data_IF_491785554097
#
_entry.id   IF_491785554097
#
_cell.length_a   1.000
_cell.length_b   1.000
_cell.length_c   1.000
_cell.angle_alpha   90.00
_cell.angle_beta   90.00
_cell.angle_gamma   90.00
#
_symmetry.space_group_name_H-M   'P 1'
#
loop_
_entity.id
_entity.type
_entity.pdbx_description
1 polymer ?
#
# COMPACT_ATOMS: atom_id res chain seq x y z
N UNK A 1 7.96 11.85 10.70
CA UNK A 1 7.37 10.89 10.16
C UNK A 1 6.84 10.69 8.70
N UNK A 2 6.89 9.66 8.42
CA UNK A 2 6.49 9.44 6.92
C UNK A 2 5.09 8.57 7.27
N UNK A 3 4.39 8.91 5.27
CA UNK A 3 3.52 7.98 5.63
C UNK A 3 3.41 6.64 5.09
N UNK A 4 2.72 5.94 5.88
CA UNK A 4 2.72 4.30 5.64
C UNK A 4 1.48 3.73 4.84
N UNK A 5 1.36 3.25 4.03
CA UNK A 5 0.42 2.31 3.49
C UNK A 5 0.03 1.22 3.75
N UNK A 6 -1.11 1.27 4.64
CA UNK A 6 -1.50 0.08 5.66
C UNK A 6 -2.16 -1.52 4.49
N UNK A 7 -1.89 -1.80 4.47
CA UNK A 7 -2.09 -3.46 3.56
C UNK A 7 -2.73 -4.81 4.38
N UNK A 8 -3.71 -4.86 3.37
CA UNK A 8 -4.34 -5.88 3.93
C UNK A 8 -3.37 -7.42 3.48
N UNK A 9 -2.59 -7.74 4.15
CA UNK A 9 -2.14 -9.01 3.82
C UNK A 9 -2.65 -10.33 3.00
N UNK A 10 -4.42 -10.51 2.92
CA UNK A 10 -4.73 -11.42 2.37
C UNK A 10 -5.61 -11.00 1.04
N UNK A 11 -5.52 -9.81 0.31
CA UNK A 11 -6.01 -8.64 -0.50
C UNK A 11 -4.60 -8.22 -1.47
N UNK A 12 -3.60 -7.85 -0.36
CA UNK A 12 -2.45 -7.23 -0.65
C UNK A 12 -3.03 -5.35 -1.12
N UNK A 13 -4.20 -5.24 -1.04
CA UNK A 13 -5.10 -4.38 -1.00
C UNK A 13 -4.75 -2.72 -0.01
N UNK A 14 -3.80 -1.84 -0.37
CA UNK A 14 -3.68 -0.94 0.81
C UNK A 14 -5.39 -0.67 1.44
N UNK A 15 -5.92 -0.42 2.11
CA UNK A 15 -7.34 -0.01 2.91
C UNK A 15 -7.17 1.00 3.82
N UNK A 16 -5.64 1.38 4.70
CA UNK A 16 -5.72 2.96 5.14
C UNK A 16 -4.46 3.46 4.69
N UNK A 17 -3.94 5.37 5.00
CA UNK A 17 -2.64 6.01 4.60
C UNK A 17 -2.31 6.42 6.15
N UNK A 18 -1.37 6.25 6.50
CA UNK A 18 -1.41 7.03 7.83
C UNK A 18 0.13 7.63 8.38
N UNK A 19 0.23 8.32 8.96
CA UNK A 19 1.02 9.14 9.33
C UNK A 19 2.06 8.00 10.23
N UNK A 20 3.22 7.68 10.26
CA UNK A 20 3.69 6.82 11.60
C UNK A 20 5.47 6.94 11.17
N UNK A 21 5.91 6.75 12.54
CA UNK A 21 7.33 6.34 12.45
C UNK A 21 7.47 4.90 12.13
N UNK A 22 6.84 3.93 12.11
CA UNK A 22 7.29 2.64 12.06
C UNK A 22 7.29 2.16 13.35
N UNK A 23 7.40 2.47 14.36
CA UNK A 23 7.67 2.25 15.66
C UNK A 23 6.56 1.22 16.15
N UNK A 24 6.30 0.09 16.32
CA UNK A 24 5.56 -1.03 16.27
C UNK A 24 4.94 -0.97 17.80
N UNK A 25 6.14 -1.00 18.65
CA UNK A 25 5.70 -0.98 20.34
C UNK A 25 4.99 0.53 20.81
N UNK A 26 4.87 1.17 19.79
CA UNK A 26 3.78 2.33 20.13
C UNK A 26 2.42 2.04 19.45
N UNK A 27 2.34 1.92 17.91
CA UNK A 27 1.26 1.36 17.71
C UNK A 27 1.64 0.77 16.39
N UNK A 28 0.62 -0.38 16.06
CA UNK A 28 0.61 -1.13 14.93
C UNK A 28 -0.86 -0.94 14.06
N UNK A 29 -0.93 -1.32 12.62
CA UNK A 29 -1.78 -1.67 12.17
C UNK A 29 -2.69 -2.82 12.39
N UNK A 30 -2.43 -3.98 13.45
CA UNK A 30 -3.07 -4.89 13.56
C UNK A 30 -2.68 -6.51 13.08
N UNK A 31 -3.81 -7.28 13.34
CA UNK A 31 -3.23 -8.60 12.85
C UNK A 31 -3.81 -8.81 11.71
N UNK A 32 -3.03 -9.07 10.63
CA UNK A 32 -3.37 -9.36 9.38
C UNK A 32 -3.00 -8.22 8.33
N UNK A 33 -2.60 -6.79 8.79
CA UNK A 33 -1.62 -6.22 7.66
C UNK A 33 -0.53 -6.03 8.42
N UNK A 34 -0.12 -4.39 7.66
CA UNK A 34 1.48 -4.70 7.48
C UNK A 34 1.14 -3.24 6.90
N UNK A 35 2.16 -2.29 7.11
CA UNK A 35 2.81 -1.23 7.13
C UNK A 35 3.87 -0.54 6.21
N UNK A 36 3.73 -0.28 4.89
CA UNK A 36 4.92 0.19 3.99
C UNK A 36 5.00 1.35 3.43
N UNK A 37 6.32 1.82 4.35
CA UNK A 37 6.50 3.26 4.01
C UNK A 37 6.56 3.77 2.81
N UNK A 38 5.77 4.88 1.95
CA UNK A 38 5.54 5.44 0.63
C UNK A 38 4.16 6.65 0.43
N UNK A 39 5.34 7.13 -0.17
CA UNK A 39 4.27 8.46 -0.88
C UNK A 39 3.86 8.55 -1.80
N UNK A 40 3.74 7.31 -2.40
CA UNK A 40 3.15 7.12 -3.93
C UNK A 40 1.68 6.50 -4.14
N UNK A 41 2.52 5.39 -3.34
CA UNK A 41 0.86 4.99 -3.38
C UNK A 41 -0.36 5.37 -2.60
N UNK A 42 -1.88 5.32 -2.87
CA UNK A 42 -2.59 5.36 -2.03
C UNK A 42 -4.09 4.13 -1.45
N UNK A 43 -4.80 4.36 -1.14
CA UNK A 43 -6.00 3.70 -0.77
C UNK A 43 -6.18 3.38 -1.97
N UNK A 44 -6.56 1.96 -2.03
CA UNK A 44 -7.24 0.68 -3.20
C UNK A 44 -5.95 0.68 -4.12
N UNK A 45 -5.15 0.83 -3.87
CA UNK A 45 -3.66 0.24 -4.59
C UNK A 45 -3.33 -1.40 -4.11
N UNK A 46 -2.70 -1.80 -5.02
CA UNK A 46 -2.42 -2.92 -4.55
C UNK A 46 -0.59 -3.08 -4.86
N UNK A 47 -0.08 -3.55 -3.25
CA UNK A 47 1.28 -3.56 -3.15
C UNK A 47 2.06 -5.25 -3.41
N UNK A 48 2.64 -5.22 -4.53
CA UNK A 48 3.51 -6.04 -4.79
C UNK A 48 5.14 -6.08 -4.12
N UNK A 49 5.38 -7.27 -3.35
CA UNK A 49 6.22 -7.29 -2.47
C UNK A 49 7.68 -7.41 -3.15
N UNK A 50 7.61 -8.05 -4.34
CA UNK A 50 8.71 -8.26 -5.28
C UNK A 50 8.93 -7.19 -6.64
N UNK A 51 7.83 -6.69 -6.57
CA UNK A 51 7.91 -5.44 -7.69
C UNK A 51 9.10 -4.35 -7.42
N UNK A 52 9.03 -3.54 -8.19
CA UNK A 52 9.70 -1.92 -7.99
C UNK A 52 9.15 -1.16 -8.87
N UNK A 53 9.22 0.16 -8.12
CA UNK A 53 8.79 1.35 -8.67
C UNK A 53 7.19 1.59 -8.62
N UNK A 54 6.44 2.26 -9.31
CA UNK A 54 5.32 2.65 -9.71
C UNK A 54 4.28 2.31 -10.75
N UNK A 55 3.37 1.55 -10.86
CA UNK A 55 2.72 1.08 -11.95
C UNK A 55 2.03 2.07 -12.09
N UNK A 56 1.46 1.79 -13.84
CA UNK A 56 0.76 2.85 -14.40
C UNK A 56 -0.85 2.46 -14.69
N UNK A 57 -1.25 1.38 -14.86
CA UNK A 57 -2.36 0.50 -14.78
C UNK A 57 -2.45 -0.45 -14.28
N UNK A 58 -3.46 -1.32 -13.65
CA UNK A 58 -3.74 -2.49 -12.99
C UNK A 58 -3.51 -3.78 -13.56
N UNK A 59 -2.83 -3.27 -14.70
CA UNK A 59 -2.38 -4.97 -15.47
C UNK A 59 -0.67 -4.97 -15.21
N UNK A 60 -0.10 -4.55 -14.47
CA UNK A 60 1.21 -3.94 -14.32
C UNK A 60 1.83 -4.71 -13.31
N UNK A 61 1.98 -5.58 -13.59
CA UNK A 61 2.30 -6.84 -12.31
C UNK A 61 3.87 -6.97 -11.86
N UNK A 62 4.87 -5.61 -12.94
CA UNK A 62 6.12 -5.93 -12.72
C UNK A 62 6.67 -4.12 -11.32
N UNK A 63 5.53 -3.77 -11.16
CA UNK A 63 5.62 -2.63 -10.19
C UNK A 63 5.11 -2.97 -8.41
N UNK A 64 6.01 -2.48 -7.57
CA UNK A 64 5.80 -2.69 -6.44
C UNK A 64 4.18 -2.33 -5.85
N UNK A 65 3.69 -1.05 -6.49
CA UNK A 65 2.41 -0.17 -6.20
C UNK A 65 1.84 -0.16 -7.51
N UNK A 66 0.50 -1.01 -7.26
CA UNK A 66 -0.44 -1.24 -8.65
C UNK A 66 -1.50 -0.11 -8.56
N UNK A 67 -1.94 0.72 -9.07
CA UNK A 67 -3.06 0.99 -9.45
C UNK A 67 -4.43 0.16 -9.49
N UNK A 68 -5.36 0.17 -8.77
CA UNK A 68 -6.68 -1.01 -9.11
C UNK A 68 -7.71 -0.08 -9.86
N UNK A 69 -8.34 -0.19 -10.58
CA UNK A 69 -9.56 0.17 -11.00
C UNK A 69 -10.71 -0.46 -10.34
N UNK A 70 -11.41 1.19 -9.49
CA UNK A 70 -12.62 0.97 -9.31
C UNK A 70 -11.82 0.95 -7.63
N UNK A 71 -10.98 1.66 -7.27
CA UNK A 71 -10.22 1.37 -5.96
C UNK A 71 -9.88 3.08 -5.70
N UNK A 72 -10.70 3.88 -5.85
CA UNK A 72 -10.02 5.44 -5.82
C UNK A 72 -9.65 5.74 -6.53
N UNK A 73 -8.81 5.06 -7.72
CA UNK A 73 -8.36 5.55 -8.42
C UNK A 73 -9.36 6.35 -9.67
N UNK A 74 -8.42 7.42 -10.53
CA UNK A 74 -9.22 8.02 -11.76
C UNK A 74 -8.99 7.60 -12.33
N UNK A 75 -8.74 6.13 -13.00
CA UNK A 75 -8.24 5.73 -14.45
C UNK A 75 -8.94 6.25 -15.13
#
# INVERSE_FOLDING_TARGET
MSNYQIINTSTNIVENTVEWDGDTSVWSPGDGFIGVASTEAGMGWKYNSGGVGIGTTSGDTSAMWIPQVGYGTTI
#
